data_IF_235845884639
#
_entry.id   IF_235845884639
#
_cell.length_a   1.000
_cell.length_b   1.000
_cell.length_c   1.000
_cell.angle_alpha   90.00
_cell.angle_beta   90.00
_cell.angle_gamma   90.00
#
_symmetry.space_group_name_H-M   'P 1'
#
loop_
_entity.id
_entity.type
_entity.pdbx_description
1 polymer ?
#
# COMPACT_ATOMS: atom_id res chain seq x y z
N UNK A 1 4.76 5.69 -10.80
CA UNK A 1 3.36 5.94 -10.56
C UNK A 1 2.60 7.12 -11.47
N UNK A 2 1.07 7.14 -11.83
CA UNK A 2 0.80 8.44 -12.20
C UNK A 2 -0.76 8.74 -11.64
N UNK A 3 -0.88 9.94 -11.60
CA UNK A 3 -1.93 10.55 -10.58
C UNK A 3 -2.20 11.76 -10.93
N UNK A 4 -3.85 11.49 -10.84
CA UNK A 4 -4.40 13.27 -10.91
C UNK A 4 -5.17 13.93 -9.99
N UNK A 5 -5.39 14.80 -9.68
CA UNK A 5 -5.70 15.56 -8.75
C UNK A 5 -7.02 16.87 -9.04
N UNK A 6 -8.46 15.85 -9.34
CA UNK A 6 -9.25 16.48 -9.86
C UNK A 6 -10.28 17.71 -9.03
N UNK A 7 -10.72 18.78 -9.99
CA UNK A 7 -11.19 19.59 -8.55
C UNK A 7 -12.16 19.21 -8.06
N UNK A 8 -12.40 19.66 -6.46
CA UNK A 8 -12.94 19.07 -5.33
C UNK A 8 -14.33 19.72 -5.91
N UNK A 9 -15.26 19.39 -5.39
CA UNK A 9 -16.54 19.76 -5.26
C UNK A 9 -16.79 20.92 -4.61
N UNK A 10 -17.28 21.94 -4.71
CA UNK A 10 -17.75 23.17 -3.54
C UNK A 10 -19.16 22.88 -3.11
N UNK A 11 -19.11 22.26 -2.02
CA UNK A 11 -20.57 22.11 -1.71
C UNK A 11 -21.44 23.51 -0.76
N UNK A 12 -20.72 24.34 -1.11
CA UNK A 12 -20.88 25.52 -0.08
C UNK A 12 -22.44 26.29 -0.67
N UNK A 13 -22.58 26.20 -1.66
CA UNK A 13 -23.84 26.53 -2.18
C UNK A 13 -23.18 28.24 -3.21
N UNK A 14 -21.91 28.40 -2.68
CA UNK A 14 -21.53 29.98 -2.64
C UNK A 14 -20.67 29.91 -4.28
N UNK A 15 -20.58 30.18 -5.80
CA UNK A 15 -19.97 29.95 -6.20
C UNK A 15 -18.97 31.02 -6.03
N UNK A 16 -18.87 32.25 -5.06
CA UNK A 16 -17.80 33.28 -5.10
C UNK A 16 -16.59 32.35 -4.26
N UNK A 17 -17.00 31.20 -3.59
CA UNK A 17 -16.11 30.69 -2.95
C UNK A 17 -15.35 30.06 -3.77
N UNK A 18 -15.06 29.22 -5.07
CA UNK A 18 -14.54 28.58 -6.28
C UNK A 18 -13.54 28.70 -6.33
N UNK A 19 -13.47 30.16 -6.25
CA UNK A 19 -11.10 30.37 -5.80
C UNK A 19 -11.06 29.86 -5.34
N UNK A 20 -11.39 29.79 -3.48
CA UNK A 20 -10.93 29.03 -2.35
C UNK A 20 -10.77 27.65 -3.08
N UNK A 21 -11.49 27.14 -2.98
CA UNK A 21 -11.23 25.79 -3.55
C UNK A 21 -10.46 25.28 -5.08
N UNK A 22 -10.58 26.01 -5.60
CA UNK A 22 -9.98 25.91 -6.47
C UNK A 22 -8.04 26.17 -6.57
N UNK A 23 -7.95 26.58 -5.66
CA UNK A 23 -6.77 27.31 -4.70
C UNK A 23 -6.36 25.80 -4.14
N UNK A 24 -7.01 25.42 -3.49
CA UNK A 24 -6.34 23.98 -2.68
C UNK A 24 -6.02 23.33 -3.33
N UNK A 25 -6.89 22.94 -4.50
CA UNK A 25 -6.67 21.73 -5.21
C UNK A 25 -5.34 21.99 -6.53
N UNK A 26 -5.07 23.34 -6.20
CA UNK A 26 -3.56 23.64 -7.49
C UNK A 26 -2.54 23.89 -6.00
N UNK A 27 -2.15 23.81 -4.93
CA UNK A 27 -2.23 24.15 -4.10
C UNK A 27 -1.37 22.29 -3.71
N UNK A 28 -2.75 21.84 -3.59
CA UNK A 28 -2.03 20.34 -3.50
C UNK A 28 -1.56 19.30 -4.72
N UNK A 29 -1.90 19.72 -6.27
CA UNK A 29 -1.13 19.74 -7.48
C UNK A 29 0.05 19.76 -7.48
N UNK A 30 0.45 21.10 -6.73
CA UNK A 30 2.19 21.81 -6.74
C UNK A 30 2.96 20.89 -5.43
N UNK A 31 2.40 20.41 -4.21
CA UNK A 31 2.77 19.98 -3.01
C UNK A 31 3.19 18.37 -3.54
N UNK A 32 2.12 17.88 -4.02
CA UNK A 32 2.36 16.56 -4.52
C UNK A 32 3.54 16.10 -5.58
N UNK A 33 3.15 17.01 -6.45
CA UNK A 33 4.22 17.09 -7.36
C UNK A 33 5.56 16.98 -6.88
N UNK A 34 6.13 17.78 -5.57
CA UNK A 34 7.50 17.84 -5.15
C UNK A 34 7.59 16.64 -4.11
N UNK A 35 6.58 16.41 -3.40
CA UNK A 35 6.72 15.16 -2.37
C UNK A 35 6.61 13.46 -3.31
N UNK A 36 5.96 13.10 -4.67
CA UNK A 36 6.01 11.95 -4.93
C UNK A 36 7.15 12.42 -6.23
N UNK A 37 8.12 12.02 -6.07
CA UNK A 37 9.87 12.05 -6.66
C UNK A 37 9.46 10.38 -7.98
N UNK A 38 9.55 10.75 -8.34
CA UNK A 38 9.14 9.15 -9.23
C UNK A 38 7.93 9.12 -10.09
N UNK A 39 7.15 9.88 -9.39
CA UNK A 39 5.67 9.79 -10.24
C UNK A 39 5.20 11.28 -10.29
N UNK A 40 4.29 10.69 -11.88
CA UNK A 40 3.79 12.05 -12.48
C UNK A 40 2.42 12.54 -12.27
N UNK A 41 2.65 13.51 -11.84
CA UNK A 41 1.13 14.78 -11.43
C UNK A 41 0.54 14.80 -12.48
N UNK A 42 -0.46 14.55 -12.89
CA UNK A 42 -1.03 15.84 -14.15
C UNK A 42 -0.87 16.92 -13.99
N UNK A 43 -1.24 18.09 -15.00
CA UNK A 43 -1.27 19.19 -15.26
C UNK A 43 -2.24 19.57 -14.01
N UNK A 44 -2.07 20.77 -13.60
CA UNK A 44 -3.57 21.35 -13.61
C UNK A 44 -4.58 21.92 -14.68
N UNK A 45 -4.24 22.75 -15.90
CA UNK A 45 -4.75 22.95 -17.20
C UNK A 45 -5.39 21.57 -17.30
N UNK A 46 -4.74 20.29 -17.12
CA UNK A 46 -5.81 19.11 -17.68
C UNK A 46 -6.44 18.69 -16.62
N UNK A 47 -6.09 18.53 -15.46
CA UNK A 47 -7.33 18.53 -14.68
C UNK A 47 -8.50 19.24 -14.49
N UNK A 48 -8.34 20.42 -14.65
CA UNK A 48 -9.20 21.21 -14.56
C UNK A 48 -10.19 21.64 -15.73
N UNK A 49 -10.14 20.71 -17.11
CA UNK A 49 -10.98 20.26 -18.07
C UNK A 49 -12.34 19.22 -17.69
N UNK A 50 -11.94 18.74 -16.67
CA UNK A 50 -13.28 17.80 -15.64
C UNK A 50 -14.35 18.62 -14.94
N UNK A 51 -14.01 19.75 -14.44
CA UNK A 51 -14.06 20.68 -13.44
C UNK A 51 -16.08 20.99 -13.83
N UNK A 52 -16.75 21.05 -13.12
CA UNK A 52 -18.49 20.67 -13.73
C UNK A 52 -18.86 19.51 -14.37
N UNK A 53 -17.86 18.42 -14.22
CA UNK A 53 -18.37 17.18 -15.00
C UNK A 53 -18.59 16.10 -14.26
N UNK A 54 -19.68 15.18 -14.28
CA UNK A 54 -19.46 13.91 -13.37
C UNK A 54 -19.17 13.16 -14.67
N UNK A 55 -17.85 12.43 -14.67
CA UNK A 55 -17.07 11.78 -15.08
C UNK A 55 -16.63 10.92 -14.20
N UNK A 56 -17.08 9.53 -14.72
CA UNK A 56 -16.68 8.16 -14.28
C UNK A 56 -15.19 7.82 -13.86
N UNK A 57 -14.18 7.51 -12.65
CA UNK A 57 -13.14 7.79 -12.80
C UNK A 57 -12.33 6.58 -13.33
N UNK A 58 -12.26 5.83 -13.92
CA UNK A 58 -12.68 4.96 -14.98
C UNK A 58 -12.20 5.29 -16.26
N UNK A 59 -12.78 6.17 -16.55
CA UNK A 59 -13.09 6.62 -18.17
C UNK A 59 -11.54 8.06 -17.75
N UNK A 60 -11.31 8.66 -16.96
CA UNK A 60 -10.21 9.93 -16.71
C UNK A 60 -9.19 8.79 -16.51
N UNK A 61 -8.88 8.41 -15.79
CA UNK A 61 -7.95 6.77 -15.69
C UNK A 61 -7.41 6.39 -16.91
N UNK A 62 -8.43 6.09 -18.64
CA UNK A 62 -8.26 5.65 -19.43
C UNK A 62 -7.52 7.06 -20.08
N UNK A 63 -8.42 8.04 -20.19
CA UNK A 63 -8.41 9.29 -21.05
C UNK A 63 -6.57 9.82 -20.83
N UNK A 64 -6.37 9.65 -19.16
CA UNK A 64 -5.18 10.36 -19.21
C UNK A 64 -3.98 9.57 -18.75
N UNK A 65 -4.43 8.19 -18.94
CA UNK A 65 -3.60 7.44 -18.73
C UNK A 65 -3.06 6.85 -17.20
N UNK A 66 -3.68 7.36 -16.16
CA UNK A 66 -2.93 7.58 -14.91
C UNK A 66 -3.66 6.45 -14.00
N UNK A 67 -2.93 5.93 -13.10
CA UNK A 67 -3.26 4.47 -12.53
C UNK A 67 -4.20 5.63 -11.14
N UNK A 68 -4.29 6.56 -10.68
CA UNK A 68 -4.36 7.05 -9.77
C UNK A 68 -5.68 8.21 -9.48
N UNK A 69 -6.51 8.37 -9.24
CA UNK A 69 -7.53 9.78 -9.03
C UNK A 69 -7.63 10.46 -7.64
N UNK A 70 -7.36 11.42 -7.19
CA UNK A 70 -7.42 12.03 -6.27
C UNK A 70 -8.10 12.85 -6.54
N UNK A 71 -9.77 12.94 -5.81
CA UNK A 71 -11.06 13.37 -5.74
C UNK A 71 -11.50 14.31 -4.25
N UNK A 72 -12.54 14.75 -4.50
CA UNK A 72 -13.20 15.45 -3.23
C UNK A 72 -13.87 16.50 -2.71
N UNK A 73 -14.38 17.29 -2.09
CA UNK A 73 -15.74 18.05 -1.92
C UNK A 73 -14.75 18.94 -0.74
N UNK A 74 -15.56 20.33 -1.10
CA UNK A 74 -15.00 20.96 0.43
C UNK A 74 -16.61 21.99 0.31
N UNK A 75 -16.74 22.23 2.07
CA UNK A 75 -17.83 22.49 2.27
C UNK A 75 -17.39 23.90 3.18
N UNK A 76 -17.46 24.88 2.64
CA UNK A 76 -17.09 26.47 3.52
C UNK A 76 -18.03 26.72 4.66
N UNK A 77 -18.16 27.46 5.74
CA UNK A 77 -18.78 27.85 6.60
C UNK A 77 -18.11 28.91 6.72
N UNK A 78 -18.69 30.41 7.47
CA UNK A 78 -17.92 31.31 7.71
C UNK A 78 -16.82 30.97 9.18
N UNK A 79 -16.72 29.67 9.61
CA UNK A 79 -15.81 29.83 10.91
C UNK A 79 -15.24 28.57 10.59
N UNK A 80 -15.83 27.39 9.77
CA UNK A 80 -15.51 26.01 9.72
C UNK A 80 -15.20 25.81 7.95
N UNK A 81 -14.34 24.79 7.84
CA UNK A 81 -13.78 24.42 6.47
C UNK A 81 -13.71 22.46 6.46
N UNK A 82 -14.65 21.81 5.91
CA UNK A 82 -14.78 20.83 6.05
C UNK A 82 -14.39 19.62 4.63
N UNK A 83 -13.19 19.13 4.29
CA UNK A 83 -12.77 18.91 3.34
C UNK A 83 -12.90 17.44 3.43
N UNK A 84 -13.33 16.39 2.34
CA UNK A 84 -13.45 15.14 1.82
C UNK A 84 -12.69 14.98 0.80
N UNK A 85 -11.62 14.19 1.29
CA UNK A 85 -10.51 13.55 0.17
C UNK A 85 -10.68 12.40 -0.23
N UNK A 86 -10.96 11.15 -1.16
CA UNK A 86 -10.43 10.46 -1.40
C UNK A 86 -9.36 9.88 -2.82
N UNK A 87 -8.52 8.71 -2.24
CA UNK A 87 -7.82 8.19 -3.23
C UNK A 87 -8.23 7.16 -3.90
N UNK A 88 -8.21 7.16 -5.25
CA UNK A 88 -9.12 6.20 -6.22
C UNK A 88 -8.53 4.94 -7.25
N UNK A 89 -8.43 4.04 -7.59
CA UNK A 89 -7.68 3.07 -8.07
C UNK A 89 -8.71 3.27 -9.82
N UNK A 90 -8.24 4.16 -10.69
CA UNK A 90 -8.94 4.03 -11.88
C UNK A 90 -9.41 2.82 -12.85
N UNK A 91 -8.18 1.69 -12.70
CA UNK A 91 -8.99 0.51 -12.80
C UNK A 91 -9.91 -0.33 -12.52
N UNK A 92 -9.79 -0.01 -10.88
CA UNK A 92 -10.70 -0.91 -10.40
C UNK A 92 -12.32 -0.02 -9.77
N UNK A 93 -12.23 1.12 -9.49
CA UNK A 93 -12.39 1.80 -9.07
C UNK A 93 -12.98 1.70 -7.63
N UNK A 94 -12.02 1.16 -7.00
CA UNK A 94 -11.67 1.13 -5.37
C UNK A 94 -11.32 2.18 -4.65
N UNK A 95 -11.58 2.22 -3.65
CA UNK A 95 -11.24 3.70 -2.19
C UNK A 95 -10.15 2.66 -1.87
N UNK A 96 -8.74 3.55 -2.12
CA UNK A 96 -7.54 2.97 -2.05
C UNK A 96 -7.28 3.74 -0.24
N UNK A 97 -8.01 4.98 -0.46
CA UNK A 97 -7.82 5.95 0.89
C UNK A 97 -9.12 7.38 1.14
N UNK A 98 -9.41 7.32 1.82
CA UNK A 98 -10.70 7.89 2.25
C UNK A 98 -10.39 8.73 3.31
N UNK A 99 -10.48 10.25 3.53
CA UNK A 99 -10.66 11.46 4.70
C UNK A 99 -10.98 12.16 5.02
N UNK A 100 -11.64 12.85 6.59
CA UNK A 100 -12.29 14.13 5.96
C UNK A 100 -11.37 14.58 7.19
N UNK A 101 -11.62 15.66 6.68
CA UNK A 101 -10.69 16.48 8.08
C UNK A 101 -11.93 17.96 8.16
N UNK A 102 -11.95 18.44 9.39
CA UNK A 102 -12.72 19.16 9.49
C UNK A 102 -12.23 20.40 10.87
N UNK A 103 -11.63 21.58 10.45
CA UNK A 103 -11.04 22.22 10.85
C UNK A 103 -11.70 23.81 10.73
N UNK A 104 -11.04 24.81 11.76
CA UNK A 104 -11.29 25.97 11.63
C UNK A 104 -10.82 26.71 9.98
N UNK A 105 -11.25 27.84 9.54
CA UNK A 105 -11.38 28.27 8.27
C UNK A 105 -9.46 29.04 8.69
N UNK A 106 -9.40 29.44 9.66
CA UNK A 106 -7.86 30.09 9.41
C UNK A 106 -6.81 28.90 9.34
N UNK A 107 -7.51 27.92 9.65
CA UNK A 107 -6.10 26.66 9.45
C UNK A 107 -6.12 25.55 7.98
N UNK A 108 -7.26 26.59 7.05
CA UNK A 108 -7.05 25.73 5.76
C UNK A 108 -5.74 25.13 5.22
N UNK A 109 -4.45 26.11 5.70
CA UNK A 109 -3.15 25.72 5.14
C UNK A 109 -2.70 24.97 5.85
N UNK A 110 -2.94 24.34 6.98
CA UNK A 110 -2.30 23.56 7.71
C UNK A 110 -3.56 22.31 7.41
N UNK A 111 -4.34 21.86 7.30
CA UNK A 111 -5.38 21.15 6.28
C UNK A 111 -4.48 20.52 5.29
N UNK A 112 -4.07 21.74 4.14
CA UNK A 112 -3.29 21.25 2.82
C UNK A 112 -2.43 20.06 3.53
N UNK A 113 -1.62 20.64 4.05
CA UNK A 113 -0.40 20.05 4.26
C UNK A 113 -0.47 19.04 5.23
N UNK A 114 -1.61 18.56 5.88
CA UNK A 114 -2.00 17.50 6.79
C UNK A 114 -2.82 16.58 5.46
N UNK A 115 -2.92 16.81 4.88
CA UNK A 115 -4.10 15.66 3.04
C UNK A 115 -2.30 15.64 2.27
N UNK A 116 -1.61 16.25 2.18
CA UNK A 116 -0.52 16.13 1.58
C UNK A 116 0.41 14.69 2.73
N UNK A 117 0.75 15.10 3.73
CA UNK A 117 1.13 14.11 4.72
C UNK A 117 0.61 12.94 4.31
N UNK A 118 -0.71 12.70 4.64
CA UNK A 118 -1.33 11.25 4.69
C UNK A 118 -1.68 10.66 3.55
N UNK A 119 -1.88 11.64 2.51
CA UNK A 119 -1.89 11.07 1.33
C UNK A 119 -0.63 10.43 0.95
N UNK A 120 0.56 10.98 0.69
CA UNK A 120 2.03 10.38 0.34
C UNK A 120 2.09 9.06 1.58
N UNK A 121 1.69 9.24 2.94
CA UNK A 121 1.82 7.69 3.56
C UNK A 121 1.22 6.52 3.03
N UNK A 122 -0.02 7.05 2.57
CA UNK A 122 -0.78 6.09 1.92
C UNK A 122 -0.53 5.43 0.82
N UNK A 123 -0.35 6.65 0.06
CA UNK A 123 0.37 6.02 -1.34
C UNK A 123 1.37 5.34 -1.61
N UNK A 124 2.61 5.75 -0.65
CA UNK A 124 3.80 5.00 -0.41
C UNK A 124 3.61 3.32 0.05
N UNK A 125 2.53 3.29 0.62
CA UNK A 125 2.32 1.85 1.22
C UNK A 125 2.11 0.96 -0.14
N UNK A 126 0.23 1.34 -0.98
CA UNK A 126 0.11 0.58 -1.96
C UNK A 126 1.08 1.17 -2.85
N UNK A 127 2.07 1.81 -3.25
CA UNK A 127 3.58 1.63 -4.07
C UNK A 127 4.56 0.36 -3.82
N UNK A 128 4.50 0.69 -2.38
CA UNK A 128 5.09 -1.06 -1.81
C UNK A 128 4.37 -2.24 -2.17
N UNK A 129 3.13 -2.31 -2.20
CA UNK A 129 2.55 -3.48 -2.76
C UNK A 129 2.66 -3.41 -3.93
N UNK A 130 2.44 -2.51 -4.93
CA UNK A 130 2.15 -2.68 -6.49
C UNK A 130 3.64 -3.24 -6.97
N UNK A 131 4.47 -2.30 -6.47
CA UNK A 131 5.56 -2.82 -6.80
C UNK A 131 6.51 -4.35 -6.44
N UNK A 132 5.78 -4.33 -5.39
CA UNK A 132 5.85 -5.70 -4.78
C UNK A 132 5.16 -6.73 -6.25
N UNK A 133 3.91 -6.77 -6.20
CA UNK A 133 3.20 -7.12 -7.31
C UNK A 133 3.84 -7.38 -8.38
N UNK A 134 4.74 -6.38 -9.27
CA UNK A 134 4.46 -5.67 -10.65
C UNK A 134 6.05 -6.63 -10.99
N UNK A 135 7.07 -6.36 -9.91
CA UNK A 135 8.38 -7.21 -9.62
C UNK A 135 7.86 -8.93 -9.92
N UNK A 136 6.92 -9.30 -8.73
CA UNK A 136 6.25 -10.53 -8.74
C UNK A 136 6.14 -11.16 -10.31
N UNK A 137 5.54 -10.17 -10.89
CA UNK A 137 4.41 -10.55 -12.43
C UNK A 137 5.98 -10.32 -13.23
N UNK A 138 6.66 -9.40 -13.06
CA UNK A 138 7.91 -9.62 -13.83
C UNK A 138 8.55 -10.47 -13.80
N UNK A 139 9.10 -11.39 -12.39
CA UNK A 139 10.41 -11.99 -12.28
C UNK A 139 9.13 -13.41 -11.95
N UNK A 140 8.19 -13.40 -12.34
CA UNK A 140 7.48 -15.00 -12.04
C UNK A 140 7.44 -15.01 -13.60
N UNK A 141 8.40 -15.92 -13.99
CA UNK A 141 8.42 -17.37 -14.52
C UNK A 141 7.67 -18.42 -13.30
N UNK A 142 6.44 -18.75 -13.66
CA UNK A 142 5.37 -19.46 -12.74
C UNK A 142 6.01 -20.12 -11.81
N UNK A 143 7.13 -20.53 -12.16
CA UNK A 143 8.09 -21.38 -10.66
C UNK A 143 8.47 -21.04 -9.50
N UNK A 144 8.52 -20.15 -9.90
CA UNK A 144 8.76 -19.58 -8.08
C UNK A 144 8.31 -19.24 -7.30
N UNK A 145 7.13 -18.86 -7.95
CA UNK A 145 5.94 -18.48 -6.80
C UNK A 145 4.97 -20.26 -6.37
N UNK A 146 5.16 -21.06 -7.13
CA UNK A 146 4.75 -22.21 -6.81
C UNK A 146 5.42 -23.27 -6.13
N UNK A 147 7.06 -22.93 -6.15
CA UNK A 147 7.80 -23.44 -5.57
C UNK A 147 7.96 -22.99 -4.05
N UNK A 148 7.53 -21.73 -3.63
CA UNK A 148 7.72 -21.24 -2.33
C UNK A 148 5.91 -21.63 -1.73
N UNK A 149 4.94 -21.71 -2.83
CA UNK A 149 3.69 -22.09 -2.66
C UNK A 149 3.66 -23.63 -1.88
N UNK A 150 4.61 -24.52 -2.68
CA UNK A 150 4.80 -25.79 -1.83
C UNK A 150 5.46 -25.94 -0.80
N UNK A 151 6.72 -24.81 -0.68
CA UNK A 151 7.25 -24.31 0.42
C UNK A 151 6.47 -24.49 1.71
N UNK A 152 5.69 -23.63 1.71
CA UNK A 152 4.72 -23.11 2.90
C UNK A 152 3.93 -23.68 3.12
N UNK A 153 3.61 -24.76 1.81
CA UNK A 153 1.97 -25.82 2.78
C UNK A 153 2.91 -26.96 3.70
N UNK A 154 4.39 -27.28 3.81
CA UNK A 154 5.02 -27.84 4.19
C UNK A 154 5.56 -27.31 5.69
N UNK A 155 5.89 -25.91 5.65
CA UNK A 155 5.82 -25.37 6.91
C UNK A 155 4.44 -25.26 8.11
N UNK A 156 3.28 -24.84 6.84
CA UNK A 156 2.44 -24.73 7.69
C UNK A 156 0.97 -25.51 7.95
N UNK A 157 0.78 -26.90 7.27
CA UNK A 157 0.52 -28.17 7.23
C UNK A 157 0.48 -29.04 8.31
N UNK A 158 0.39 -28.41 9.68
CA UNK A 158 0.69 -28.86 10.65
C UNK A 158 1.22 -30.20 11.39
N UNK A 159 2.38 -30.48 10.95
CA UNK A 159 3.55 -31.40 11.09
C UNK A 159 5.20 -31.01 11.00
N UNK A 160 5.46 -29.53 11.36
CA UNK A 160 6.56 -29.96 11.37
C UNK A 160 7.91 -30.77 11.63
N UNK A 161 8.11 -31.77 10.87
CA UNK A 161 9.37 -32.53 11.23
C UNK A 161 10.85 -32.08 10.21
N UNK A 162 11.63 -32.48 10.42
CA UNK A 162 12.92 -32.14 10.67
C UNK A 162 13.08 -32.48 8.60
N UNK A 163 12.82 -33.41 8.01
CA UNK A 163 12.88 -33.82 6.66
C UNK A 163 12.14 -32.36 6.12
N UNK A 164 10.51 -32.60 6.39
CA UNK A 164 9.59 -31.17 6.03
C UNK A 164 10.17 -30.32 6.11
N UNK A 165 10.73 -29.69 7.03
CA UNK A 165 11.85 -28.29 6.98
C UNK A 165 12.82 -28.41 6.31
N UNK A 166 13.24 -29.34 6.20
CA UNK A 166 14.62 -29.20 4.61
C UNK A 166 14.47 -29.36 3.94
N UNK A 167 13.00 -30.07 3.39
CA UNK A 167 12.28 -29.59 1.97
C UNK A 167 11.69 -28.49 2.05
N UNK A 168 11.12 -28.17 2.63
CA UNK A 168 10.92 -26.64 2.40
C UNK A 168 11.85 -25.36 2.12
N UNK A 169 12.86 -26.06 3.23
CA UNK A 169 14.19 -24.73 2.73
C UNK A 169 14.93 -25.35 1.35
N UNK A 170 14.74 -26.46 0.50
CA UNK A 170 15.29 -26.36 -0.66
C UNK A 170 14.51 -25.84 -1.77
N UNK A 171 12.78 -25.88 -1.27
CA UNK A 171 12.36 -25.59 -2.15
C UNK A 171 11.93 -24.35 -2.49
N UNK A 172 12.20 -23.08 -1.32
CA UNK A 172 12.68 -21.68 -1.21
C UNK A 172 14.11 -21.44 -1.59
N UNK A 173 14.79 -22.48 -1.51
CA UNK A 173 16.36 -21.95 -2.14
C UNK A 173 16.21 -22.14 -3.76
N UNK A 174 15.46 -22.76 -4.35
CA UNK A 174 14.96 -22.93 -5.73
C UNK A 174 14.71 -21.63 -6.49
N UNK A 175 13.54 -21.76 -5.52
CA UNK A 175 12.73 -20.33 -5.71
C UNK A 175 13.86 -19.03 -5.65
N UNK A 176 14.41 -18.78 -5.11
CA UNK A 176 15.66 -17.85 -5.11
C UNK A 176 16.87 -17.65 -6.63
N UNK A 177 16.94 -19.62 -6.78
CA UNK A 177 17.36 -19.81 -8.28
C UNK A 177 16.71 -18.88 -9.10
N UNK A 178 15.51 -18.56 -9.31
CA UNK A 178 14.69 -18.07 -10.22
C UNK A 178 14.47 -16.49 -9.65
N UNK A 179 14.53 -16.19 -8.87
CA UNK A 179 13.96 -14.72 -8.29
C UNK A 179 15.24 -14.30 -6.92
N UNK A 180 16.44 -14.31 -7.16
CA UNK A 180 17.36 -13.79 -6.13
C UNK A 180 16.79 -12.96 -5.03
N UNK A 181 15.95 -11.74 -5.27
CA UNK A 181 15.68 -11.14 -4.19
C UNK A 181 13.84 -11.49 -3.92
N UNK A 182 13.05 -12.43 -3.73
CA UNK A 182 12.26 -13.46 -4.05
C UNK A 182 11.94 -12.96 -1.78
N UNK A 183 11.04 -12.01 -1.55
CA UNK A 183 11.02 -11.84 -0.20
C UNK A 183 10.32 -13.15 0.42
N UNK A 184 9.39 -13.44 -0.10
CA UNK A 184 8.49 -14.84 0.29
C UNK A 184 9.92 -15.69 0.75
N UNK A 185 10.54 -16.46 -0.22
CA UNK A 185 11.64 -17.50 -0.08
C UNK A 185 12.77 -17.22 1.09
N UNK A 186 13.06 -15.58 1.00
CA UNK A 186 14.06 -15.49 2.12
C UNK A 186 13.26 -15.21 3.65
N UNK A 187 12.57 -14.84 4.00
CA UNK A 187 11.46 -14.92 4.98
C UNK A 187 10.78 -16.62 5.29
N UNK A 188 10.88 -16.91 4.19
CA UNK A 188 10.09 -18.77 4.45
C UNK A 188 11.77 -19.14 4.61
N UNK A 189 12.68 -19.13 4.59
CA UNK A 189 14.19 -19.71 4.71
C UNK A 189 14.78 -19.53 6.34
N UNK A 190 13.79 -18.38 6.72
CA UNK A 190 14.75 -17.58 7.66
C UNK A 190 13.36 -18.14 8.91
N UNK A 191 11.82 -18.26 8.58
CA UNK A 191 11.19 -19.23 9.61
C UNK A 191 11.23 -20.38 9.40
N UNK A 192 11.75 -21.37 8.83
CA UNK A 192 12.16 -22.59 8.62
C UNK A 192 13.31 -22.83 9.34
N UNK A 193 14.16 -22.27 8.99
CA UNK A 193 15.30 -21.84 10.01
C UNK A 193 15.16 -22.14 11.67
N UNK A 194 14.31 -20.85 11.73
CA UNK A 194 13.63 -20.46 13.78
C UNK A 194 13.50 -22.27 13.96
N UNK A 195 12.38 -22.52 12.82
CA UNK A 195 11.74 -23.89 13.51
C UNK A 195 12.68 -25.26 13.60
N UNK A 196 13.85 -25.28 12.73
CA UNK A 196 14.83 -26.45 12.89
C UNK A 196 15.40 -26.05 14.36
N UNK A 197 15.70 -24.90 14.74
CA UNK A 197 16.25 -24.52 15.92
C UNK A 197 15.67 -25.07 16.94
N UNK A 198 13.91 -24.61 16.97
CA UNK A 198 13.69 -25.12 18.06
C UNK A 198 13.02 -26.32 18.38
N UNK A 199 12.65 -27.08 17.25
CA UNK A 199 12.98 -28.40 17.48
C UNK A 199 13.75 -29.13 17.54
N UNK A 200 15.23 -29.00 17.39
CA UNK A 200 16.40 -29.58 17.58
C UNK A 200 16.75 -29.31 19.46
N UNK A 201 16.11 -28.53 19.95
CA UNK A 201 16.31 -27.99 21.14
C UNK A 201 14.70 -28.81 21.89
N UNK A 202 14.17 -29.39 21.20
CA UNK A 202 13.36 -30.42 21.58
C UNK A 202 13.51 -31.63 22.12
N UNK A 203 14.23 -32.15 20.96
CA UNK A 203 14.47 -33.21 20.83
C UNK A 203 15.77 -33.69 21.63
N UNK A 204 16.78 -32.63 22.12
CA UNK A 204 18.21 -32.87 22.86
C UNK A 204 17.77 -32.63 25.04
N UNK A 205 16.84 -32.21 24.58
CA UNK A 205 16.14 -31.85 26.15
C UNK A 205 14.85 -32.87 27.15
N UNK A 206 14.60 -33.69 26.23
CA UNK A 206 13.90 -34.62 27.19
C UNK A 206 14.09 -35.66 27.70
N UNK A 207 15.39 -36.19 27.67
CA UNK A 207 16.30 -36.82 28.44
C UNK A 207 17.36 -36.26 29.92
N UNK A 208 17.22 -34.88 29.31
CA UNK A 208 18.17 -33.89 30.23
C UNK A 208 16.99 -33.81 30.99
N UNK A 209 15.79 -33.39 30.35
CA UNK A 209 14.76 -32.82 31.61
C UNK A 209 14.39 -33.80 32.52
N UNK A 210 14.73 -35.42 32.07
CA UNK A 210 14.03 -35.91 33.22
C UNK A 210 14.79 -36.63 33.93
N UNK A 211 16.30 -36.48 33.69
CA UNK A 211 17.29 -36.84 34.51
C UNK A 211 17.62 -35.47 35.74
N UNK A 212 16.90 -34.38 35.32
CA UNK A 212 16.94 -33.24 36.44
C UNK A 212 15.35 -33.33 37.44
N UNK A 213 14.65 -33.88 37.07
CA UNK A 213 13.77 -34.08 37.86
C UNK A 213 13.13 -35.37 38.60
N UNK A 214 14.88 -36.91 38.19
CA UNK A 214 14.43 -37.60 39.09
C UNK A 214 15.64 -37.44 40.27
N UNK A 215 16.68 -36.12 40.55
CA UNK A 215 17.58 -35.96 41.60
C UNK A 215 16.39 -35.06 42.97
N UNK A 216 16.04 -34.57 42.72
CA UNK A 216 15.06 -33.97 43.34
C UNK A 216 13.37 -34.67 44.06
N UNK A 217 13.93 -35.94 44.75
CA UNK A 217 13.21 -36.78 45.05
C UNK A 217 13.47 -38.08 45.57
#
# INVERSE_FOLDING_TARGET
MSIVILPFLNLSGDASADYIVDGIVDSLITDLSTWLTGSFVISRSTAFTYKGRAVPVRQVGEELGVRYVLEGSVLLSPDRVRINVQLIDAATDEHLWAERFDKERREILQVQDEIVARLTRSVGIHLIHDEGRRRSSERSGWDAVDLAMRARALVTGGGANEERTAEAIDLFGRALEHDPDYVDAIVGIALARIYQVINLHRLDAKDVLLAEAGEMI
#
